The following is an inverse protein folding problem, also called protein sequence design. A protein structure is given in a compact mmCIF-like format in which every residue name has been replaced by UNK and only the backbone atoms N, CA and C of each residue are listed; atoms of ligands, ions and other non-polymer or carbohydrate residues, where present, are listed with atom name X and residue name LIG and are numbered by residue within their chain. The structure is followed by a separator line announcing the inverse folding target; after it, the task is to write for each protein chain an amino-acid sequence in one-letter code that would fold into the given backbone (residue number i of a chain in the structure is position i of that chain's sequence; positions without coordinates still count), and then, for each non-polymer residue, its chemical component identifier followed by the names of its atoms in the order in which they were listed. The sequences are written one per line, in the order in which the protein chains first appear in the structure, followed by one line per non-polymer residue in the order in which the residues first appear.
data_IF_480217940633
#
_entry.id   IF_480217940633
#
_cell.length_a   1.000
_cell.length_b   1.000
_cell.length_c   1.000
_cell.angle_alpha   90.00
_cell.angle_beta   90.00
_cell.angle_gamma   90.00
#
_symmetry.space_group_name_H-M   'P 1'
#
loop_
_entity.id
_entity.type
_entity.pdbx_description
1 polymer ?
#
# COMPACT_ATOMS: atom_id res chain seq x y z
N UNK A 1 -5.32 -21.47 23.60
CA UNK A 1 -4.51 -19.78 23.84
C UNK A 1 -4.15 -19.30 21.88
N UNK A 2 -4.81 -18.54 21.83
CA UNK A 2 -4.87 -18.47 20.15
C UNK A 2 -3.87 -17.64 20.06
N UNK A 3 -2.99 -17.68 18.81
CA UNK A 3 -2.28 -16.85 18.59
C UNK A 3 -2.82 -15.94 17.34
N UNK A 4 -2.96 -14.43 17.70
CA UNK A 4 -2.97 -13.35 17.01
C UNK A 4 -1.96 -13.55 16.89
N UNK A 5 -1.66 -13.15 15.09
CA UNK A 5 -0.51 -12.51 14.54
C UNK A 5 -0.96 -11.80 13.60
N UNK A 6 -1.49 -10.62 13.29
CA UNK A 6 -1.70 -9.39 12.49
C UNK A 6 -0.70 -9.41 11.95
N UNK A 7 -0.01 -9.76 11.20
CA UNK A 7 1.56 -9.05 10.64
C UNK A 7 0.82 -9.12 8.67
N UNK A 8 0.39 -7.38 8.45
CA UNK A 8 0.60 -7.12 7.20
C UNK A 8 1.60 -6.29 6.91
N UNK A 9 2.62 -6.92 6.48
CA UNK A 9 3.85 -6.41 5.27
C UNK A 9 3.17 -5.66 4.02
N UNK A 10 2.47 -4.67 4.27
CA UNK A 10 2.58 -3.53 2.72
C UNK A 10 4.34 -3.30 2.43
N UNK A 11 5.01 -3.77 1.56
CA UNK A 11 5.51 -3.79 0.69
C UNK A 11 5.57 -4.14 -0.61
N UNK A 12 5.02 -2.67 -1.58
CA UNK A 12 4.75 -2.86 -2.87
C UNK A 12 5.97 -2.84 -3.96
N UNK A 13 6.28 -3.99 -4.64
CA UNK A 13 7.03 -3.58 -5.49
C UNK A 13 6.22 -3.21 -6.95
N UNK A 14 6.20 -1.99 -7.38
CA UNK A 14 5.10 -1.96 -8.59
C UNK A 14 5.75 -1.89 -10.04
N UNK A 15 6.40 -2.54 -10.44
CA UNK A 15 7.17 -2.64 -11.77
C UNK A 15 5.76 -2.47 -12.98
N UNK A 16 5.60 -1.34 -13.87
CA UNK A 16 4.83 -1.27 -14.85
C UNK A 16 3.51 -0.34 -14.24
N UNK A 17 3.94 0.82 -14.17
CA UNK A 17 2.38 1.42 -13.89
C UNK A 17 2.56 2.94 -14.75
N UNK A 18 2.99 3.35 -15.71
CA UNK A 18 2.82 4.08 -16.47
C UNK A 18 2.28 3.97 -17.87
N UNK A 19 1.40 4.77 -18.49
CA UNK A 19 0.87 5.06 -19.66
C UNK A 19 0.86 6.72 -19.96
N UNK A 20 1.27 6.68 -21.00
CA UNK A 20 2.43 7.94 -21.62
C UNK A 20 1.67 9.21 -20.97
N UNK A 21 2.67 10.40 -21.21
CA UNK A 21 2.69 11.51 -20.58
C UNK A 21 1.80 12.39 -19.74
N UNK A 22 0.31 11.73 -19.36
CA UNK A 22 -0.45 12.31 -18.07
C UNK A 22 -0.14 11.42 -16.99
N UNK A 23 0.66 12.03 -15.96
CA UNK A 23 0.46 12.15 -14.72
C UNK A 23 -1.00 11.21 -13.55
N UNK A 24 -1.39 10.57 -13.96
CA UNK A 24 -1.95 9.84 -12.56
C UNK A 24 -2.01 8.40 -13.44
N UNK A 25 -1.95 7.40 -12.38
CA UNK A 25 -1.80 5.78 -11.99
C UNK A 25 -3.35 5.61 -12.40
N UNK A 26 -2.97 4.43 -13.23
CA UNK A 26 -5.30 3.78 -13.44
C UNK A 26 -5.40 3.34 -11.86
N UNK A 27 -3.87 2.69 -11.48
CA UNK A 27 -4.78 3.02 -9.56
C UNK A 27 -5.59 3.07 -9.02
N UNK A 28 -5.68 4.75 -9.28
CA UNK A 28 -6.73 5.90 -8.49
C UNK A 28 -7.91 5.51 -9.23
N UNK A 29 -8.30 5.00 -9.88
CA UNK A 29 -9.43 4.35 -10.58
C UNK A 29 -10.26 3.31 -8.92
N UNK A 30 -9.33 2.34 -8.80
CA UNK A 30 -10.01 1.89 -7.52
C UNK A 30 -10.31 2.71 -5.77
N UNK A 31 -9.15 3.73 -5.59
CA UNK A 31 -9.40 4.46 -4.63
C UNK A 31 -11.13 5.01 -4.45
N UNK A 32 -11.60 4.97 -3.83
CA UNK A 32 -13.27 6.00 -3.96
C UNK A 32 -13.08 6.32 -2.54
N UNK A 33 -14.66 7.31 -2.30
CA UNK A 33 -15.21 7.21 -0.78
C UNK A 33 -15.41 6.40 -0.14
N UNK A 34 -14.85 5.08 -0.60
CA UNK A 34 -15.95 3.74 -0.22
C UNK A 34 -14.88 2.69 0.25
N UNK A 35 -13.68 2.78 -0.90
CA UNK A 35 -12.87 1.47 -1.10
C UNK A 35 -11.56 2.18 -1.29
N UNK A 36 -10.59 0.77 -1.49
CA UNK A 36 -9.14 1.46 -1.44
C UNK A 36 -8.95 -0.05 -1.99
N UNK A 37 -7.50 0.13 -2.67
CA UNK A 37 -6.49 -1.03 -2.84
C UNK A 37 -6.26 -1.40 -1.54
N UNK A 38 -6.65 -2.60 -1.78
CA UNK A 38 -5.87 -3.67 -0.13
C UNK A 38 -4.21 -4.19 -0.71
N UNK A 39 -4.36 -4.71 -2.24
CA UNK A 39 -2.92 -5.05 -2.12
C UNK A 39 -3.31 -4.90 -4.00
N UNK A 40 -2.05 -4.88 -4.39
CA UNK A 40 -1.46 -5.22 -5.76
C UNK A 40 -0.41 -5.70 -6.16
N UNK A 41 -0.05 -7.00 -6.50
CA UNK A 41 1.18 -7.95 -6.85
C UNK A 41 1.21 -8.26 -8.61
N UNK A 42 2.44 -8.66 -8.85
CA UNK A 42 2.94 -8.67 -10.33
C UNK A 42 1.85 -10.16 -10.47
N UNK A 43 1.82 -10.16 -12.03
CA UNK A 43 1.27 -11.40 -12.65
C UNK A 43 2.35 -11.61 -13.80
N UNK A 44 3.27 -10.73 -14.00
CA UNK A 44 4.27 -10.89 -15.35
C UNK A 44 4.25 -11.89 -15.69
N UNK A 45 4.60 -13.12 -15.45
CA UNK A 45 4.92 -14.23 -15.62
C UNK A 45 3.35 -14.76 -15.73
N UNK A 46 2.53 -14.71 -15.15
CA UNK A 46 1.45 -15.36 -15.31
C UNK A 46 0.27 -14.74 -16.27
N UNK A 47 -0.42 -16.09 -17.23
CA UNK A 47 -1.03 -15.85 -18.25
C UNK A 47 -2.06 -15.32 -17.44
N UNK A 48 -2.91 -15.45 -16.50
CA UNK A 48 -3.86 -14.63 -15.57
C UNK A 48 -3.84 -15.31 -14.11
N UNK A 49 -4.46 -14.40 -13.65
CA UNK A 49 -4.77 -14.22 -11.83
C UNK A 49 -5.68 -15.93 -11.90
N UNK A 50 -5.00 -16.37 -10.82
CA UNK A 50 -5.99 -17.65 -10.25
C UNK A 50 -6.38 -17.45 -8.94
N UNK A 51 -7.36 -18.26 -8.56
CA UNK A 51 -7.78 -18.41 -7.35
C UNK A 51 -6.42 -18.47 -6.07
N UNK A 52 -5.59 -19.43 -5.91
CA UNK A 52 -4.45 -19.98 -5.26
C UNK A 52 -3.75 -18.67 -5.28
N UNK A 53 -3.74 -17.67 -6.07
CA UNK A 53 -2.62 -16.42 -5.99
C UNK A 53 -3.19 -15.43 -4.94
N UNK A 54 -5.07 -15.36 -5.29
CA UNK A 54 -5.29 -14.49 -4.70
C UNK A 54 -5.20 -14.67 -3.34
N UNK A 55 -5.62 -15.82 -2.91
CA UNK A 55 -5.50 -16.69 -1.45
C UNK A 55 -4.15 -15.89 -1.12
N UNK A 56 -3.09 -16.81 -1.59
CA UNK A 56 -1.51 -16.30 -0.78
C UNK A 56 -1.38 -14.85 -0.80
N UNK A 57 -1.62 -13.48 -1.88
CA UNK A 57 -2.00 -12.69 -1.49
C UNK A 57 -2.63 -12.04 -0.35
N UNK A 58 -3.39 -12.75 0.13
CA UNK A 58 -4.23 -12.45 1.21
C UNK A 58 -3.71 -13.05 2.50
N UNK A 59 -3.18 -14.10 2.47
CA UNK A 59 -2.23 -14.40 3.52
C UNK A 59 -1.75 -14.00 4.02
N UNK A 60 -0.28 -13.42 2.84
CA UNK A 60 0.67 -12.25 3.14
C UNK A 60 0.65 -11.35 3.72
N UNK A 61 -0.94 -11.01 2.86
CA UNK A 61 -0.92 -9.44 3.04
C UNK A 61 -1.88 -9.53 4.95
N UNK A 62 -2.96 -10.18 4.77
CA UNK A 62 -3.92 -9.95 6.73
C UNK A 62 -3.96 -11.06 7.07
N UNK A 63 -3.33 -12.62 6.93
CA UNK A 63 -3.12 -13.56 7.62
C UNK A 63 -4.30 -14.29 7.32
N UNK A 64 -4.72 -14.46 6.00
CA UNK A 64 -5.77 -14.63 5.51
C UNK A 64 -6.08 -16.81 5.42
N UNK A 65 -7.22 -16.54 6.55
CA UNK A 65 -7.50 -17.93 6.22
C UNK A 65 -8.80 -18.41 5.42
N UNK A 66 -8.10 -19.25 4.68
CA UNK A 66 -9.24 -19.72 3.35
C UNK A 66 -10.78 -20.78 4.15
N UNK A 67 -10.32 -20.77 5.19
CA UNK A 67 -11.67 -21.61 5.91
C UNK A 67 -12.89 -20.26 5.83
N UNK A 68 -12.39 -19.40 6.26
CA UNK A 68 -13.14 -17.97 6.74
C UNK A 68 -13.69 -17.07 5.70
N UNK A 69 -13.14 -17.45 4.31
CA UNK A 69 -13.79 -16.74 2.82
C UNK A 69 -14.34 -18.03 1.79
N UNK A 70 -14.70 -17.01 0.62
CA UNK A 70 -14.86 -17.99 -0.72
C UNK A 70 -14.37 -17.08 -1.67
N UNK A 71 -13.90 -17.48 -2.24
CA UNK A 71 -13.44 -16.84 -4.18
C UNK A 71 -14.85 -17.43 -5.30
N UNK A 72 -15.34 -16.15 -5.58
CA UNK A 72 -16.42 -16.43 -6.39
C UNK A 72 -16.37 -15.41 -7.98
N UNK A 73 -16.70 -16.01 -8.81
CA UNK A 73 -16.90 -15.21 -9.95
C UNK A 73 -17.83 -14.20 -10.02
N UNK A 74 -17.76 -13.04 -10.02
CA UNK A 74 -18.70 -11.84 -10.12
C UNK A 74 -19.96 -11.94 -11.12
N UNK A 75 -21.08 -11.99 -10.55
CA UNK A 75 -22.22 -12.18 -11.29
C UNK A 75 -22.68 -10.77 -12.34
N UNK A 76 -21.86 -9.89 -12.08
CA UNK A 76 -22.02 -8.82 -12.62
C UNK A 76 -20.43 -7.75 -12.53
N UNK A 77 -19.43 -8.39 -13.43
CA UNK A 77 -18.20 -7.99 -13.68
C UNK A 77 -18.07 -6.41 -13.92
N UNK A 78 -17.49 -5.73 -13.11
CA UNK A 78 -17.40 -4.67 -13.25
C UNK A 78 -15.52 -4.50 -14.47
N UNK A 79 -15.42 -3.48 -15.04
CA UNK A 79 -14.20 -3.61 -16.08
C UNK A 79 -13.32 -4.46 -15.54
N UNK A 80 -12.43 -5.64 -15.91
CA UNK A 80 -11.13 -5.74 -15.69
C UNK A 80 -11.59 -6.55 -13.99
N UNK A 81 -12.50 -6.70 -13.60
CA UNK A 81 -12.96 -7.79 -12.34
C UNK A 81 -13.19 -9.30 -12.71
N UNK A 82 -12.24 -10.00 -11.92
CA UNK A 82 -11.87 -11.51 -12.18
C UNK A 82 -12.47 -12.18 -10.88
N UNK A 83 -12.15 -11.46 -9.79
CA UNK A 83 -13.36 -12.11 -8.81
C UNK A 83 -13.54 -11.64 -7.74
N UNK A 84 -14.28 -12.09 -6.72
CA UNK A 84 -15.13 -11.64 -5.59
C UNK A 84 -14.33 -12.69 -4.07
N UNK A 85 -14.10 -11.73 -3.18
CA UNK A 85 -13.55 -12.50 -1.84
C UNK A 85 -14.70 -12.22 -1.24
N UNK A 86 -15.54 -13.01 -0.34
CA UNK A 86 -16.39 -13.01 0.41
C UNK A 86 -16.36 -13.79 1.42
N UNK A 87 -16.52 -12.71 2.83
CA UNK A 87 -16.65 -13.63 4.27
C UNK A 87 -17.93 -14.64 4.71
N UNK A 88 -17.25 -15.77 4.59
CA UNK A 88 -18.39 -16.76 4.96
C UNK A 88 -18.79 -16.75 6.14
N UNK A 89 -18.38 -15.99 7.74
CA UNK A 89 -19.38 -15.31 8.62
C UNK A 89 -20.20 -14.53 8.14
N UNK A 90 -21.22 -13.70 9.24
CA UNK A 90 -22.24 -12.84 9.02
C UNK A 90 -21.24 -11.38 9.18
N UNK A 91 -19.49 -11.29 8.87
CA UNK A 91 -19.03 -10.14 8.36
C UNK A 91 -19.65 -10.16 6.46
N UNK A 92 -19.97 -8.49 6.40
CA UNK A 92 -19.76 -8.55 4.87
C UNK A 92 -18.86 -7.68 4.29
N UNK A 93 -17.67 -8.45 4.48
CA UNK A 93 -16.45 -8.57 3.83
C UNK A 93 -16.32 -8.71 2.38
N UNK A 94 -16.29 -7.92 1.81
CA UNK A 94 -15.88 -8.31 0.09
C UNK A 94 -14.70 -7.14 -0.17
N UNK A 95 -14.17 -8.25 -1.20
CA UNK A 95 -12.80 -8.13 -1.90
C UNK A 95 -13.04 -7.90 -3.37
N UNK A 96 -12.84 -7.15 -4.53
CA UNK A 96 -12.71 -6.95 -5.82
C UNK A 96 -11.77 -7.46 -5.86
N UNK A 97 -11.28 -8.56 -6.92
CA UNK A 97 -10.16 -8.74 -7.19
C UNK A 97 -10.18 -8.18 -9.02
N UNK A 98 -9.27 -7.43 -9.25
CA UNK A 98 -9.06 -7.01 -10.92
C UNK A 98 -8.02 -7.08 -11.42
N UNK A 99 -7.45 -7.68 -12.83
CA UNK A 99 -6.50 -8.16 -13.31
C UNK A 99 -6.52 -7.12 -14.54
N UNK A 100 -5.11 -6.37 -14.85
CA UNK A 100 -4.80 -4.96 -15.29
C UNK A 100 -3.74 -5.11 -15.74
N UNK A 101 -3.08 -5.02 -16.72
CA UNK A 101 -1.87 -5.35 -17.66
C UNK A 101 -0.67 -6.08 -16.67
N UNK A 102 -1.10 -7.00 -16.25
CA UNK A 102 0.05 -8.52 -15.73
C UNK A 102 -0.33 -8.18 -14.35
N UNK A 103 -1.06 -7.02 -14.08
CA UNK A 103 -1.02 -6.62 -12.37
C UNK A 103 -2.09 -7.33 -11.64
N UNK A 104 -2.67 -7.66 -10.51
CA UNK A 104 -3.51 -8.15 -9.89
C UNK A 104 -3.65 -7.19 -8.94
N UNK A 105 -4.80 -6.62 -8.38
CA UNK A 105 -5.29 -5.67 -7.39
C UNK A 105 -6.85 -5.95 -6.97
N UNK A 106 -6.38 -6.29 -5.65
CA UNK A 106 -7.56 -6.54 -4.60
C UNK A 106 -8.21 -5.47 -3.92
N UNK A 107 -9.38 -5.21 -3.88
CA UNK A 107 -9.92 -4.05 -3.50
C UNK A 107 -10.35 -4.27 -2.13
N UNK A 108 -10.39 -3.35 -0.98
CA UNK A 108 -11.67 -3.51 0.36
C UNK A 108 -12.46 -2.08 0.38
N UNK A 109 -13.08 -2.52 1.47
CA UNK A 109 -14.14 -1.25 1.80
C UNK A 109 -13.26 -0.26 2.78
N UNK A 110 -13.17 0.20 2.77
CA UNK A 110 -12.99 1.53 3.99
C UNK A 110 -13.38 1.26 4.94
N UNK A 111 -14.38 0.30 5.41
CA UNK A 111 -15.07 0.69 6.90
C UNK A 111 -13.95 -0.50 7.16
N UNK A 112 -13.71 -1.60 6.43
CA UNK A 112 -12.74 -3.07 6.53
C UNK A 112 -11.77 -2.53 7.03
N UNK A 113 -10.60 -1.84 6.71
CA UNK A 113 -9.38 -1.20 7.29
C UNK A 113 -9.59 -0.58 8.44
N UNK A 114 -10.70 0.51 8.71
CA UNK A 114 -10.86 1.30 9.94
C UNK A 114 -11.10 -0.10 11.33
N UNK A 115 -11.74 -0.67 10.83
CA UNK A 115 -12.46 -1.82 12.26
C UNK A 115 -10.99 -2.82 12.14
N UNK A 116 -10.03 -2.94 11.31
CA UNK A 116 -8.87 -3.56 11.74
C UNK A 116 -7.96 -2.79 12.40
N UNK A 117 -7.32 -1.48 11.94
CA UNK A 117 -6.76 -0.91 12.80
C UNK A 117 -7.59 -0.74 14.60
N UNK A 118 -9.00 -0.68 14.61
CA UNK A 118 -9.12 -0.51 15.65
C UNK A 118 -9.19 -1.35 16.42
N UNK A 119 -9.70 -2.91 16.30
CA UNK A 119 -8.91 -4.00 16.41
C UNK A 119 -7.33 -3.84 16.86
N UNK A 120 -6.38 -3.95 16.06
CA UNK A 120 -5.32 -3.43 16.67
C UNK A 120 -5.07 -2.70 17.75
N UNK A 121 -5.44 -1.41 17.42
CA UNK A 121 -4.95 -0.82 18.57
C UNK A 121 -5.73 -0.81 19.84
N UNK A 122 -6.97 -1.78 20.21
CA UNK A 122 -7.35 -2.45 21.30
C UNK A 122 -6.36 -3.26 21.91
N UNK A 123 -6.52 -4.13 20.74
CA UNK A 123 -5.19 -5.23 21.61
C UNK A 123 -4.18 -4.56 22.11
N UNK A 124 -3.10 -3.81 21.19
CA UNK A 124 -2.31 -2.50 22.07
C UNK A 124 -2.22 -2.11 23.64
N UNK A 125 -3.56 -1.60 23.55
CA UNK A 125 -4.13 -1.04 24.81
C UNK A 125 -4.47 -2.09 25.90
N UNK A 126 -4.54 -3.23 25.50
CA UNK A 126 -4.94 -4.87 26.41
C UNK A 126 -3.87 -5.37 26.70
N UNK A 127 -2.59 -5.65 25.86
CA UNK A 127 -1.87 -6.62 25.87
C UNK A 127 -0.35 -6.05 26.28
N UNK A 128 -0.30 -4.79 25.65
CA UNK A 128 0.67 -3.44 25.84
C UNK A 128 1.97 -4.38 25.12
N UNK A 129 1.69 -5.32 24.26
CA UNK A 129 2.26 -5.66 22.85
C UNK A 129 1.95 -4.71 22.02
N UNK A 130 3.21 -4.05 21.52
CA UNK A 130 3.10 -3.03 19.69
C UNK A 130 2.91 -4.23 19.08
N UNK A 131 1.65 -4.12 18.58
CA UNK A 131 0.43 -5.02 17.34
C UNK A 131 1.06 -3.88 16.52
N UNK A 132 1.99 -4.77 15.55
CA UNK A 132 2.54 -4.07 14.30
C UNK A 132 0.96 -4.12 13.17
N UNK A 133 0.33 -3.09 13.06
CA UNK A 133 -1.06 -3.40 12.52
C UNK A 133 -0.99 -2.24 11.76
N UNK A 134 -0.06 -2.66 10.10
CA UNK A 134 0.13 -1.78 9.07
C UNK A 134 -0.91 -1.45 8.03
N UNK A 135 -2.12 -1.92 8.33
CA UNK A 135 -3.32 -1.78 7.72
C UNK A 135 -3.40 0.24 7.78
N UNK A 136 -2.61 1.11 7.75
CA UNK A 136 -2.92 2.35 7.24
C UNK A 136 -2.53 2.70 6.01
N UNK A 137 -3.52 2.67 4.93
CA UNK A 137 -3.62 2.98 3.85
C UNK A 137 -2.34 3.24 2.90
N UNK A 138 -1.53 2.67 2.84
CA UNK A 138 -0.28 2.24 1.70
C UNK A 138 -0.60 2.78 0.39
N UNK A 139 -1.16 3.85 -0.38
CA UNK A 139 -1.50 3.68 -1.44
C UNK A 139 -0.08 3.75 -2.14
N UNK A 140 0.11 3.05 -3.63
CA UNK A 140 1.18 2.95 -4.20
C UNK A 140 0.59 4.18 -5.11
N UNK A 141 1.71 5.46 -5.33
CA UNK A 141 1.03 6.39 -6.23
C UNK A 141 2.08 6.37 -7.47
N UNK A 142 3.21 6.45 -7.39
CA UNK A 142 4.08 6.60 -9.22
C UNK A 142 5.42 6.98 -8.74
N UNK A 143 5.70 5.56 -9.90
CA UNK A 143 7.23 5.49 -10.10
C UNK A 143 7.40 6.36 -10.75
N UNK A 144 8.87 7.10 -10.44
CA UNK A 144 9.93 7.89 -11.14
C UNK A 144 11.28 7.43 -11.24
N UNK A 145 11.75 7.62 -12.56
CA UNK A 145 13.15 7.57 -12.44
C UNK A 145 13.85 8.57 -12.81
N UNK A 146 14.25 8.10 -11.21
CA UNK A 146 15.41 9.34 -10.96
C UNK A 146 16.85 8.94 -11.31
N UNK A 147 17.04 8.09 -12.32
CA UNK A 147 18.39 8.10 -12.78
C UNK A 147 19.62 7.32 -12.29
N UNK A 148 19.35 6.99 -10.59
CA UNK A 148 20.11 6.36 -9.86
C UNK A 148 19.59 5.12 -9.30
N UNK A 149 20.90 4.16 -9.03
CA UNK A 149 20.10 3.20 -8.16
C UNK A 149 20.94 2.84 -7.01
N UNK A 150 20.30 2.23 -6.10
CA UNK A 150 20.75 2.13 -4.78
C UNK A 150 20.73 3.31 -3.94
N UNK A 151 19.87 4.34 -3.79
CA UNK A 151 20.57 5.76 -2.96
C UNK A 151 20.27 5.41 -1.85
N UNK A 152 21.42 5.88 -1.49
CA UNK A 152 21.88 6.01 0.15
C UNK A 152 21.37 6.93 0.50
N UNK A 153 20.76 7.23 2.24
CA UNK A 153 21.18 8.28 3.23
C UNK A 153 22.44 9.54 2.89
N UNK A 154 23.18 9.17 2.33
CA UNK A 154 23.96 10.22 2.26
C UNK A 154 24.07 10.94 0.51
N UNK A 155 23.41 10.25 0.18
CA UNK A 155 22.89 10.76 -1.57
C UNK A 155 22.09 12.31 -1.21
N UNK A 156 22.80 13.05 -0.88
CA UNK A 156 21.47 13.94 -0.89
C UNK A 156 21.32 15.28 -1.95
N UNK A 157 21.96 14.59 -2.81
CA UNK A 157 21.39 15.29 -4.46
C UNK A 157 19.98 14.41 -4.78
N UNK A 158 20.32 13.26 -4.86
CA UNK A 158 19.75 12.30 -5.29
C UNK A 158 18.02 12.22 -4.08
N UNK A 159 18.28 12.59 -2.69
CA UNK A 159 17.18 12.50 -2.19
C UNK A 159 16.03 13.82 -2.31
N UNK A 160 16.94 15.16 -2.25
CA UNK A 160 16.93 16.48 -2.98
C UNK A 160 15.48 15.91 -4.12
N UNK A 161 16.15 15.52 -4.99
CA UNK A 161 15.52 15.18 -6.24
C UNK A 161 14.30 14.60 -5.92
N UNK A 162 14.18 13.10 -5.50
CA UNK A 162 12.92 12.67 -5.26
C UNK A 162 11.96 13.72 -4.54
N UNK A 163 12.31 14.21 -2.75
CA UNK A 163 11.35 15.58 -2.37
C UNK A 163 10.93 16.69 -3.49
N UNK A 164 11.98 16.91 -4.54
CA UNK A 164 11.49 17.89 -5.41
C UNK A 164 10.40 17.19 -6.37
N UNK A 165 10.49 15.96 -6.79
CA UNK A 165 9.54 15.17 -7.57
C UNK A 165 7.94 14.79 -6.99
N UNK A 166 8.15 14.33 -5.87
CA UNK A 166 6.90 14.26 -4.66
C UNK A 166 6.04 15.56 -4.27
N UNK A 167 7.26 16.86 -3.93
CA UNK A 167 6.50 18.01 -4.18
C UNK A 167 5.38 18.38 -5.22
N UNK A 168 6.54 18.22 -6.80
CA UNK A 168 5.44 18.37 -7.76
C UNK A 168 4.29 17.75 -8.05
N UNK A 169 4.10 16.62 -7.22
CA UNK A 169 2.70 15.70 -7.47
C UNK A 169 1.91 15.93 -5.90
N UNK A 170 2.56 16.41 -5.00
CA UNK A 170 1.81 16.88 -3.64
C UNK A 170 2.29 18.23 -3.55
N UNK A 171 1.77 19.52 -4.16
CA UNK A 171 2.28 20.87 -3.51
C UNK A 171 2.15 21.39 -2.62
N UNK A 172 1.16 20.72 -1.47
CA UNK A 172 1.09 21.07 -0.58
C UNK A 172 1.97 20.57 0.44
N UNK A 173 2.86 18.89 -0.02
CA UNK A 173 3.81 18.37 1.39
C UNK A 173 5.19 19.53 1.23
N UNK A 174 5.27 19.65 2.59
CA UNK A 174 6.52 20.63 3.20
C UNK A 174 7.18 19.59 3.91
N UNK A 175 8.35 19.15 3.58
CA UNK A 175 9.32 18.27 3.90
C UNK A 175 9.41 18.34 5.64
N UNK A 176 10.00 19.78 5.58
CA UNK A 176 10.82 20.66 6.53
C UNK A 176 9.42 19.86 7.79
N UNK A 177 8.32 19.96 7.78
CA UNK A 177 7.68 19.48 8.97
C UNK A 177 7.56 17.81 9.38
N UNK A 178 8.31 17.24 8.37
CA UNK A 178 8.61 15.92 8.37
C UNK A 178 9.96 15.68 8.98
N UNK A 179 10.18 14.50 10.11
CA UNK A 179 11.47 14.09 10.13
C UNK A 179 11.56 12.83 9.65
N UNK A 180 12.49 13.07 9.15
CA UNK A 180 13.00 11.99 8.29
C UNK A 180 13.92 10.56 8.92
N UNK A 181 13.19 9.27 8.58
CA UNK A 181 14.29 8.05 9.08
C UNK A 181 14.20 7.34 7.91
N UNK A 182 15.20 6.88 7.62
CA UNK A 182 16.29 6.20 7.25
C UNK A 182 16.40 4.24 7.39
N UNK A 183 15.61 3.20 6.32
CA UNK A 183 15.45 1.86 7.17
C UNK A 183 16.16 1.12 5.96
N UNK A 184 17.29 0.40 6.13
CA UNK A 184 16.89 -1.02 5.13
C UNK A 184 15.78 -1.88 4.88
N UNK A 185 15.10 -2.10 3.54
CA UNK A 185 14.62 -3.36 3.89
C UNK A 185 14.96 -4.61 2.67
N UNK A 186 14.08 -5.78 2.71
CA UNK A 186 14.64 -7.48 3.07
C UNK A 186 15.48 -7.42 0.97
N UNK A 187 15.36 -6.64 0.36
CA UNK A 187 16.04 -6.76 -0.68
C UNK A 187 17.19 -5.62 -0.86
N UNK A 188 17.68 -5.34 0.12
CA UNK A 188 18.59 -4.20 0.02
C UNK A 188 17.79 -3.20 -0.72
N UNK A 189 16.80 -2.88 -0.58
CA UNK A 189 16.70 -1.41 -0.70
C UNK A 189 16.68 -0.60 0.47
N UNK A 190 16.56 0.77 0.14
CA UNK A 190 16.71 1.87 1.01
C UNK A 190 15.23 2.13 1.39
N UNK A 191 14.55 2.75 2.31
CA UNK A 191 13.08 2.76 2.42
C UNK A 191 13.38 4.78 3.06
N UNK A 192 12.91 5.53 2.60
CA UNK A 192 13.13 6.88 3.01
C UNK A 192 11.88 7.42 4.17
N UNK A 193 11.68 6.98 5.05
CA UNK A 193 10.40 7.28 6.06
C UNK A 193 10.27 8.70 6.60
N UNK A 194 8.84 9.53 6.28
CA UNK A 194 8.70 10.62 6.90
C UNK A 194 7.63 11.07 7.89
N UNK A 195 8.06 11.34 9.07
CA UNK A 195 7.08 10.75 10.00
C UNK A 195 6.81 12.76 10.71
N UNK A 196 5.25 13.43 10.59
CA UNK A 196 5.03 14.02 11.16
C UNK A 196 5.13 13.88 12.86
N UNK A 197 5.56 15.42 13.92
CA UNK A 197 6.00 15.40 14.81
C UNK A 197 5.24 14.69 16.02
N UNK A 198 3.90 14.61 15.52
CA UNK A 198 2.84 13.84 16.36
C UNK A 198 2.83 12.24 15.73
N UNK A 199 3.21 12.42 14.86
CA UNK A 199 2.78 10.64 14.48
C UNK A 199 4.39 9.91 15.32
N UNK A 200 5.45 10.65 15.04
CA UNK A 200 7.06 10.59 16.01
C UNK A 200 6.85 10.35 17.77
N UNK A 201 6.00 11.06 17.77
CA UNK A 201 5.97 11.34 19.71
C UNK A 201 4.80 10.27 20.05
N UNK A 202 3.91 9.65 18.69
CA UNK A 202 2.98 8.24 19.24
C UNK A 202 3.45 6.86 18.47
N UNK A 203 5.06 6.95 18.09
CA UNK A 203 5.27 5.76 17.61
C UNK A 203 4.50 5.13 16.32
N UNK A 204 3.92 6.38 15.44
CA UNK A 204 3.48 5.60 14.95
C UNK A 204 4.17 5.77 13.40
N UNK A 205 3.50 4.66 12.56
CA UNK A 205 3.75 4.75 10.92
C UNK A 205 4.38 6.15 10.61
N UNK A 206 5.60 5.89 9.84
CA UNK A 206 4.97 7.19 8.71
C UNK A 206 3.97 8.13 7.73
N UNK A 207 4.14 8.89 8.34
CA UNK A 207 2.91 9.71 7.03
C UNK A 207 2.97 9.20 5.70
N UNK A 208 4.46 9.18 5.09
CA UNK A 208 4.92 9.02 3.37
C UNK A 208 5.98 8.47 3.35
N UNK A 209 6.26 7.77 2.72
CA UNK A 209 7.62 6.95 1.95
C UNK A 209 7.88 6.59 1.14
N UNK A 210 9.10 6.86 0.32
CA UNK A 210 10.07 6.46 -0.48
C UNK A 210 10.47 5.23 -0.64
N UNK A 211 10.56 4.44 -1.45
CA UNK A 211 12.01 3.25 -1.34
C UNK A 211 12.65 3.49 -2.87
N UNK A 212 14.12 3.43 -2.54
CA UNK A 212 15.12 3.39 -3.52
C UNK A 212 15.48 1.65 -3.81
N UNK A 213 14.92 1.07 -4.86
CA UNK A 213 15.16 -0.38 -4.80
C UNK A 213 16.52 -0.36 -5.25
N UNK A 214 17.22 -1.65 -4.98
CA UNK A 214 18.52 -1.95 -4.72
C UNK A 214 18.88 -1.79 -6.28
N UNK A 215 18.62 -2.37 -7.21
CA UNK A 215 18.95 -3.08 -8.79
C UNK A 215 18.57 -1.77 -9.90
N UNK A 216 17.19 -0.76 -9.28
CA UNK A 216 16.28 0.13 -10.70
C UNK A 216 16.54 1.53 -10.18
N UNK A 217 16.42 2.35 -11.21
CA UNK A 217 16.55 3.65 -10.92
C UNK A 217 15.81 4.04 -10.63
N UNK A 218 14.12 3.67 -10.79
CA UNK A 218 13.12 4.02 -9.96
C UNK A 218 12.79 4.58 -8.96
N UNK A 219 12.05 5.51 -8.24
CA UNK A 219 12.00 5.20 -6.95
C UNK A 219 10.38 4.78 -7.01
N UNK A 220 9.94 4.18 -5.88
CA UNK A 220 8.45 4.33 -5.20
C UNK A 220 8.28 5.19 -4.29
N UNK A 221 7.16 5.58 -4.32
CA UNK A 221 6.49 6.49 -3.51
C UNK A 221 5.08 5.78 -3.02
N UNK A 222 5.17 6.04 -1.63
CA UNK A 222 3.97 5.54 -0.34
C UNK A 222 3.43 6.56 0.18
N UNK A 223 2.29 6.67 0.26
CA UNK A 223 1.64 7.53 1.22
C UNK A 223 1.01 6.62 2.40
N UNK A 224 0.99 6.50 3.49
CA UNK A 224 0.54 5.90 4.54
C UNK A 224 -0.92 6.65 5.44
N UNK A 225 -0.45 8.11 5.67
CA UNK A 225 -1.65 9.15 5.66
C UNK A 225 -2.88 9.28 4.85
N UNK A 226 -4.02 8.92 5.65
CA UNK A 226 -5.65 9.05 5.07
C UNK A 226 -5.38 10.49 4.29
N UNK A 227 -5.31 11.17 4.98
CA UNK A 227 -5.76 12.79 4.79
C UNK A 227 -4.53 13.23 3.64
N UNK A 228 -3.83 12.88 4.19
CA UNK A 228 -2.70 13.14 2.46
C UNK A 228 -3.02 12.32 1.31
N UNK A 229 -3.23 10.99 1.94
CA UNK A 229 -4.11 10.44 0.55
C UNK A 229 -4.84 11.00 -0.28
N UNK A 230 -6.35 11.23 0.56
CA UNK A 230 -7.58 11.99 0.25
C UNK A 230 -7.54 13.03 -0.56
N UNK A 231 -6.37 14.25 0.16
CA UNK A 231 -5.89 15.13 -0.35
C UNK A 231 -5.43 14.95 -1.58
N UNK A 232 -4.82 13.99 -2.06
CA UNK A 232 -4.16 13.90 -3.41
C UNK A 232 -5.01 13.40 -4.62
N UNK A 233 -6.17 12.13 -3.96
CA UNK A 233 -6.81 11.70 -4.95
C UNK A 233 -7.67 12.64 -5.25
N UNK A 234 -8.72 13.34 -4.01
CA UNK A 234 -8.90 14.47 -4.57
C UNK A 234 -8.94 16.13 -4.67
N UNK A 235 -7.70 16.28 -5.13
CA UNK A 235 -7.50 17.36 -5.71
C UNK A 235 -7.84 18.45 -4.77
N UNK A 236 -7.86 18.38 -3.10
CA UNK A 236 -8.10 19.14 -2.35
C UNK A 236 -7.39 20.31 -1.66
#
# INVERSE_FOLDING_TARGET
MKKILVLLSFVFLLTACTKDELKTSYLQQFVTEDTTILCCFDCSEDKEITKERVLQQLDIEMDFLEKEYEIIEPQKPEPNQVYEVISKDESKDHFKVYYINNTGIITAKRAFINNAIAVANQIELETGEEIYAPIKWGTYIVRYDIGQKNIQETDTEYIKKAEEYIQSIFPYLDFNNYTLKVSEGDAGQIIFNYYTKEALEKNQIYDFSWISPLNDTHIDIIISNRDLLDTFIYNK
#
